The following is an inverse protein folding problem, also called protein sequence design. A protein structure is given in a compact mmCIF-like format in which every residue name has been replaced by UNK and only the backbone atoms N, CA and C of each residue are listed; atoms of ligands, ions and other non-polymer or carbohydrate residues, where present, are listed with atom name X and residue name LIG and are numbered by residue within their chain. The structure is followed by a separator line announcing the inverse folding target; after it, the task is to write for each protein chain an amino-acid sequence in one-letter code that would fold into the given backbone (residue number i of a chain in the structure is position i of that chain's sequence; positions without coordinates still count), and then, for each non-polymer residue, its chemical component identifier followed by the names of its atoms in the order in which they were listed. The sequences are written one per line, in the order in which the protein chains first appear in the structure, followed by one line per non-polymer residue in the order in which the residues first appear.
data_IF_899928135099
#
_entry.id   IF_899928135099
#
_cell.length_a   1.000
_cell.length_b   1.000
_cell.length_c   1.000
_cell.angle_alpha   90.00
_cell.angle_beta   90.00
_cell.angle_gamma   90.00
#
_symmetry.space_group_name_H-M   'P 1'
#
loop_
_entity.id
_entity.type
_entity.pdbx_description
1 polymer ?
#
# COMPACT_ATOMS: atom_id res chain seq x y z
N UNK A 1 -25.95 -26.57 3.73
CA UNK A 1 -24.82 -26.25 3.18
C UNK A 1 -23.89 -25.57 4.00
N UNK A 2 -22.56 -26.35 4.35
CA UNK A 2 -21.81 -25.18 5.03
C UNK A 2 -21.30 -24.61 4.36
N UNK A 3 -21.05 -23.42 3.74
CA UNK A 3 -20.32 -22.70 2.70
C UNK A 3 -18.72 -22.90 3.22
N UNK A 4 -18.27 -24.05 2.83
CA UNK A 4 -16.84 -24.61 2.99
C UNK A 4 -15.80 -23.81 2.06
N UNK A 5 -14.89 -22.71 2.48
CA UNK A 5 -13.80 -22.52 2.50
C UNK A 5 -13.76 -20.90 0.95
N UNK A 6 -14.13 -20.11 1.36
CA UNK A 6 -13.64 -19.16 0.24
C UNK A 6 -12.05 -18.01 1.03
N UNK A 7 -11.71 -19.47 1.59
CA UNK A 7 -9.99 -19.03 1.83
C UNK A 7 -9.23 -18.30 0.14
N UNK A 8 -9.23 -17.16 0.01
CA UNK A 8 -8.73 -16.95 -1.43
C UNK A 8 -7.69 -17.94 -1.66
N UNK A 9 -7.46 -18.53 -2.89
CA UNK A 9 -6.83 -19.09 -3.65
C UNK A 9 -5.31 -18.13 -3.54
N UNK A 10 -3.80 -19.16 -3.71
CA UNK A 10 -2.42 -18.52 -3.44
C UNK A 10 -2.43 -17.73 -4.20
N UNK A 11 -2.52 -17.97 -5.32
CA UNK A 11 -3.04 -16.72 -6.93
C UNK A 11 -3.64 -15.39 -6.55
N UNK A 12 -5.05 -15.72 -6.29
CA UNK A 12 -6.12 -14.66 -5.76
C UNK A 12 -5.29 -13.35 -4.48
N UNK A 13 -4.71 -14.07 -3.98
CA UNK A 13 -4.11 -13.58 -2.19
C UNK A 13 -3.13 -12.70 -3.33
N UNK A 14 -2.00 -13.59 -4.09
CA UNK A 14 -0.69 -13.20 -4.91
C UNK A 14 -1.02 -11.78 -5.29
N UNK A 15 -2.18 -11.73 -6.09
CA UNK A 15 -2.62 -10.43 -7.03
C UNK A 15 -3.18 -9.23 -5.83
N UNK A 16 -4.12 -9.69 -4.96
CA UNK A 16 -4.21 -8.52 -4.07
C UNK A 16 -3.16 -8.21 -3.31
N UNK A 17 -2.17 -8.90 -2.73
CA UNK A 17 -1.10 -8.30 -2.28
C UNK A 17 -0.21 -7.07 -4.01
N UNK A 18 -0.12 -7.77 -4.93
CA UNK A 18 0.58 -6.57 -5.73
C UNK A 18 -0.59 -5.50 -6.34
N UNK A 19 -1.93 -5.57 -6.21
CA UNK A 19 -2.39 -4.42 -6.79
C UNK A 19 -2.74 -3.63 -5.36
N UNK A 20 -2.68 -4.11 -3.77
CA UNK A 20 -1.95 -3.03 -2.94
C UNK A 20 -0.77 -2.12 -2.89
N UNK A 21 0.05 -3.35 -3.79
CA UNK A 21 1.74 -2.84 -3.42
C UNK A 21 1.66 -1.89 -4.75
N UNK A 22 1.28 -2.05 -6.02
CA UNK A 22 0.81 -0.86 -7.01
C UNK A 22 0.23 0.14 -6.50
N UNK A 23 -1.03 0.15 -5.64
CA UNK A 23 -1.76 1.18 -5.52
C UNK A 23 -0.82 2.46 -4.19
N UNK A 24 0.41 1.88 -3.67
CA UNK A 24 0.89 2.19 -2.47
C UNK A 24 2.55 3.11 -3.46
N UNK A 25 2.63 2.11 -4.80
CA UNK A 25 3.16 3.16 -5.69
C UNK A 25 2.81 4.34 -5.96
N UNK A 26 1.45 4.09 -6.62
CA UNK A 26 0.56 5.01 -7.35
C UNK A 26 0.58 6.64 -5.89
N UNK A 27 0.50 6.19 -5.17
CA UNK A 27 -0.03 6.83 -3.97
C UNK A 27 1.56 7.69 -3.61
N UNK A 28 2.93 7.27 -3.77
CA UNK A 28 4.20 8.03 -4.33
C UNK A 28 4.55 9.19 -5.11
N UNK A 29 3.54 8.55 -6.09
CA UNK A 29 3.84 9.27 -7.60
C UNK A 29 2.84 10.45 -7.63
N UNK A 30 1.66 10.40 -6.81
CA UNK A 30 0.77 11.67 -6.93
C UNK A 30 1.28 13.32 -6.11
N UNK A 31 0.54 13.79 -6.57
CA UNK A 31 0.81 15.68 -6.10
C UNK A 31 0.57 15.88 -4.59
N UNK A 32 1.07 16.82 -3.72
CA UNK A 32 0.68 16.44 -2.75
C UNK A 32 -0.59 17.03 -2.49
N UNK A 33 -1.28 17.93 -3.26
CA UNK A 33 -2.45 18.46 -3.62
C UNK A 33 -4.22 17.17 -3.80
N UNK A 34 -3.54 16.18 -4.68
CA UNK A 34 -3.88 15.42 -4.79
C UNK A 34 -3.72 14.11 -3.19
N UNK A 35 -2.88 14.11 -2.61
CA UNK A 35 -2.73 13.13 -1.33
C UNK A 35 -3.64 14.20 -0.51
N UNK A 36 -3.77 15.14 -0.35
CA UNK A 36 -4.57 16.37 1.31
C UNK A 36 -6.03 15.93 0.68
N UNK A 37 -6.40 15.70 -0.38
CA UNK A 37 -7.92 15.14 -0.91
C UNK A 37 -8.41 13.77 -0.72
N UNK A 38 -7.16 12.98 -0.26
CA UNK A 38 -7.47 11.77 0.15
C UNK A 38 -7.12 11.64 1.62
N UNK A 39 -8.43 11.12 2.15
CA UNK A 39 -8.89 10.18 3.32
C UNK A 39 -7.96 9.37 3.96
N UNK A 40 -6.75 9.17 4.46
CA UNK A 40 -5.96 8.01 4.70
C UNK A 40 -5.28 8.29 6.63
N UNK A 41 -4.92 7.42 7.06
CA UNK A 41 -4.66 7.09 8.01
C UNK A 41 -3.06 8.10 7.77
N UNK A 42 -2.76 8.79 9.38
CA UNK A 42 -1.85 9.72 9.18
C UNK A 42 -0.35 8.86 9.14
N UNK A 43 -0.27 7.79 9.39
CA UNK A 43 0.67 6.64 9.51
C UNK A 43 1.66 6.27 7.63
N UNK A 44 0.18 6.24 6.97
CA UNK A 44 0.26 6.37 5.53
C UNK A 44 0.90 7.29 5.10
N UNK A 45 0.05 8.26 5.11
CA UNK A 45 0.54 9.70 5.03
C UNK A 45 2.12 10.23 5.24
N UNK A 46 2.38 9.79 6.25
CA UNK A 46 3.93 10.25 6.39
C UNK A 46 4.79 9.15 5.73
N UNK A 47 4.50 8.01 5.53
CA UNK A 47 5.22 7.11 5.17
C UNK A 47 5.36 7.65 3.28
N UNK A 48 4.16 7.82 3.20
CA UNK A 48 4.37 8.46 1.68
C UNK A 48 5.25 9.48 1.40
N UNK A 49 5.43 10.83 2.53
CA UNK A 49 6.11 11.86 1.74
C UNK A 49 7.31 11.79 2.12
N UNK A 50 7.53 10.81 3.54
CA UNK A 50 8.91 9.64 3.38
C UNK A 50 9.72 9.05 2.22
N UNK A 51 8.69 8.36 1.70
CA UNK A 51 9.51 7.87 0.36
C UNK A 51 9.72 8.86 -0.57
N UNK A 52 9.58 9.96 -0.46
CA UNK A 52 9.78 11.03 -1.85
C UNK A 52 10.58 11.42 -1.13
N UNK A 53 11.01 11.48 0.41
CA UNK A 53 12.74 12.60 0.39
C UNK A 53 13.58 11.63 0.12
N UNK A 54 12.92 10.19 0.12
CA UNK A 54 14.50 9.16 -0.08
C UNK A 54 14.84 9.23 -1.59
N UNK A 55 16.61 9.61 -1.66
CA UNK A 55 16.56 9.16 -2.88
C UNK A 55 18.27 7.76 -2.93
N UNK A 56 18.04 7.34 -2.09
CA UNK A 56 18.92 6.05 -2.19
C UNK A 56 17.57 5.36 -2.16
N UNK A 57 17.89 4.31 -3.65
CA UNK A 57 17.16 2.89 -4.10
C UNK A 57 16.75 2.14 -2.87
N UNK A 58 17.70 1.84 -2.27
CA UNK A 58 17.57 0.28 -1.21
C UNK A 58 16.49 1.24 -0.22
N UNK A 59 16.70 2.42 0.68
CA UNK A 59 15.82 3.09 1.38
C UNK A 59 14.58 3.06 0.88
N UNK A 60 14.73 3.52 -0.63
CA UNK A 60 13.17 3.75 -1.12
C UNK A 60 12.46 2.72 -1.15
N UNK A 61 13.16 1.43 -1.88
CA UNK A 61 12.56 0.22 -1.61
C UNK A 61 11.83 -0.51 -0.74
N UNK A 62 12.70 -0.19 0.87
CA UNK A 62 12.04 -0.29 2.24
C UNK A 62 10.98 0.20 2.47
N UNK A 63 10.91 1.42 2.11
CA UNK A 63 9.86 2.24 2.48
C UNK A 63 8.66 1.90 1.58
N UNK A 64 8.74 1.75 0.40
CA UNK A 64 7.57 1.29 -0.78
C UNK A 64 7.09 -0.04 0.39
N UNK A 65 7.85 -1.18 1.03
CA UNK A 65 7.56 -2.49 1.07
C UNK A 65 6.75 -1.63 2.64
N UNK A 66 7.10 -1.23 3.23
CA UNK A 66 6.36 -0.40 4.34
C UNK A 66 4.65 0.48 4.39
N UNK A 67 5.28 1.24 3.18
CA UNK A 67 3.50 1.96 2.51
C UNK A 67 2.84 0.54 1.84
N UNK A 68 3.45 -0.70 1.75
CA UNK A 68 2.29 -1.99 0.76
C UNK A 68 1.91 -2.81 2.10
N UNK A 69 2.50 -2.61 3.39
CA UNK A 69 2.44 -3.05 4.61
C UNK A 69 1.22 -2.12 5.29
N UNK A 70 0.82 -1.05 5.46
CA UNK A 70 -0.06 0.02 6.13
C UNK A 70 -1.07 -0.16 4.78
N UNK A 71 -1.07 -0.34 3.62
CA UNK A 71 -2.41 -0.30 2.78
C UNK A 71 -2.72 -1.94 2.84
N UNK A 72 -2.23 -2.57 3.69
CA UNK A 72 -3.18 -3.73 4.18
C UNK A 72 -3.67 -3.58 5.22
N UNK A 73 -3.08 -2.91 6.27
CA UNK A 73 -3.63 -2.89 7.66
C UNK A 73 -5.01 -1.67 7.34
N UNK A 74 -4.93 -0.95 5.96
CA UNK A 74 -5.78 0.06 5.88
C UNK A 74 -7.07 -0.86 4.94
N UNK A 75 -6.73 -1.68 4.72
CA UNK A 75 -7.91 -2.28 3.55
C UNK A 75 -7.91 -3.64 4.88
N UNK A 76 -9.23 -3.66 5.56
CA UNK A 76 -9.57 -4.75 6.43
C UNK A 76 -10.11 -5.96 5.52
N UNK A 77 -9.79 -7.07 5.02
CA UNK A 77 -9.87 -8.02 4.37
C UNK A 77 -11.01 -8.78 5.34
#
# INVERSE_FOLDING_TARGET
MYDKDEKPSKTRRKKEMLALQSLGEALVDLSPEQLDDIDMPDSLRDAVLEARRITKHEARRRQMQYIGRLMRDVDPA
#
